data_IF_166243199647
#
_entry.id   IF_166243199647
#
_cell.length_a   1.000
_cell.length_b   1.000
_cell.length_c   1.000
_cell.angle_alpha   90.00
_cell.angle_beta   90.00
_cell.angle_gamma   90.00
#
_symmetry.space_group_name_H-M   'P 1'
#
loop_
_entity.id
_entity.type
_entity.pdbx_description
1 polymer ?
#
# COMPACT_ATOMS: atom_id res chain seq x y z
N UNK A 1 9.17 5.67 26.21
CA UNK A 1 8.54 6.00 25.00
C UNK A 1 8.29 7.76 25.14
N UNK A 2 8.66 8.75 24.87
CA UNK A 2 8.24 10.05 24.75
C UNK A 2 6.74 10.22 23.94
N UNK A 3 5.67 10.51 24.73
CA UNK A 3 4.60 10.25 24.05
C UNK A 3 4.44 11.67 22.85
N UNK A 4 3.63 11.23 21.83
CA UNK A 4 3.74 12.40 21.05
C UNK A 4 2.79 13.14 21.02
N UNK A 5 2.61 14.04 22.42
CA UNK A 5 2.35 14.89 22.68
C UNK A 5 3.80 15.82 23.11
N UNK A 6 4.31 15.30 23.59
CA UNK A 6 5.70 16.00 24.29
C UNK A 6 6.97 16.17 23.25
N UNK A 7 6.54 15.41 22.06
CA UNK A 7 7.67 15.84 20.86
C UNK A 7 7.14 17.16 20.17
N UNK A 8 5.89 17.12 20.08
CA UNK A 8 5.02 18.32 19.71
C UNK A 8 5.30 19.23 20.82
N UNK A 9 5.10 19.29 21.71
CA UNK A 9 5.40 20.35 23.40
C UNK A 9 7.11 20.69 23.28
N UNK A 10 7.89 19.87 22.18
CA UNK A 10 9.14 20.15 22.43
C UNK A 10 9.50 20.20 20.96
N UNK A 11 8.67 20.97 20.15
CA UNK A 11 8.85 21.84 19.25
C UNK A 11 8.81 21.20 17.47
N UNK A 12 8.54 19.32 17.74
CA UNK A 12 8.91 18.54 16.58
C UNK A 12 7.56 19.49 15.60
N UNK A 13 7.94 19.29 14.48
CA UNK A 13 6.52 19.72 13.55
C UNK A 13 5.43 18.34 13.61
N UNK A 14 4.48 18.23 12.53
CA UNK A 14 3.14 17.36 13.25
C UNK A 14 3.49 16.59 12.02
N UNK A 15 4.29 16.94 10.84
CA UNK A 15 4.73 15.77 9.82
C UNK A 15 5.82 14.79 10.47
N UNK A 16 7.09 15.44 10.95
CA UNK A 16 8.07 14.61 11.66
C UNK A 16 7.66 13.36 12.70
N UNK A 17 6.17 13.92 13.27
CA UNK A 17 5.65 13.02 14.24
C UNK A 17 4.82 11.75 13.49
N UNK A 18 4.36 12.37 12.24
CA UNK A 18 3.32 11.47 11.22
C UNK A 18 4.81 10.54 10.43
N UNK A 19 5.77 11.10 10.21
CA UNK A 19 6.80 10.26 9.47
C UNK A 19 7.35 9.30 10.63
N UNK A 20 7.44 9.34 11.89
CA UNK A 20 7.58 8.49 13.12
C UNK A 20 6.55 7.65 13.01
N UNK A 21 5.04 7.57 12.75
CA UNK A 21 4.72 7.02 13.43
C UNK A 21 4.59 5.66 12.38
N UNK A 22 4.36 6.50 10.68
CA UNK A 22 4.17 5.64 9.86
C UNK A 22 5.63 4.62 9.37
N UNK A 23 6.56 5.25 9.51
CA UNK A 23 7.84 4.56 9.99
C UNK A 23 8.22 3.38 10.84
N UNK A 24 7.20 3.08 11.97
CA UNK A 24 7.75 3.03 12.88
C UNK A 24 7.57 1.04 13.01
N UNK A 25 8.70 0.63 13.36
CA UNK A 25 8.58 -0.91 13.19
C UNK A 25 7.00 -1.76 14.13
N UNK A 26 6.35 -0.97 14.78
CA UNK A 26 5.35 -2.13 15.23
C UNK A 26 3.84 -1.75 14.24
N UNK A 27 3.83 -0.53 13.44
CA UNK A 27 3.25 -0.47 12.31
C UNK A 27 3.73 -1.12 10.93
N UNK A 28 5.18 -0.79 10.39
CA UNK A 28 5.43 -1.87 9.42
C UNK A 28 5.11 -3.28 9.61
N UNK A 29 5.51 -3.90 11.04
CA UNK A 29 5.50 -5.61 11.30
C UNK A 29 3.72 -5.47 10.74
N UNK A 30 3.24 -4.77 11.42
CA UNK A 30 1.49 -5.37 11.39
C UNK A 30 1.09 -5.65 9.71
N UNK A 31 1.45 -4.31 9.15
CA UNK A 31 1.40 -4.22 7.74
C UNK A 31 2.28 -5.23 6.97
N UNK A 32 3.30 -5.62 7.30
CA UNK A 32 3.77 -6.46 6.16
C UNK A 32 3.56 -7.97 6.57
N UNK A 33 2.92 -8.43 7.73
CA UNK A 33 1.71 -9.57 8.31
C UNK A 33 0.62 -9.56 7.38
N UNK A 34 0.25 -8.08 7.59
CA UNK A 34 -1.42 -8.40 6.31
C UNK A 34 -1.22 -8.59 5.01
N UNK A 35 -0.19 -7.53 4.40
CA UNK A 35 0.32 -8.30 2.95
C UNK A 35 0.81 -9.41 2.83
N UNK A 36 1.52 -10.24 3.57
CA UNK A 36 1.72 -11.66 3.33
C UNK A 36 0.15 -12.59 3.31
N UNK A 37 -0.82 -12.38 4.69
CA UNK A 37 -1.76 -12.87 4.59
C UNK A 37 -2.65 -12.82 3.31
N UNK A 38 -2.70 -11.49 3.13
CA UNK A 38 -3.26 -11.19 1.79
C UNK A 38 -3.11 -11.58 -0.10
N UNK A 39 -1.97 -11.76 -0.15
CA UNK A 39 -1.15 -12.21 -1.26
C UNK A 39 -0.56 -13.46 -1.11
N UNK A 40 -0.77 -14.29 0.32
CA UNK A 40 0.13 -15.56 0.35
C UNK A 40 -0.70 -16.55 0.80
N UNK A 41 -1.96 -15.86 1.73
CA UNK A 41 -2.12 -16.70 2.23
C UNK A 41 -1.92 -17.55 3.70
N UNK A 42 -0.43 -16.40 4.44
CA UNK A 42 -0.04 -16.92 5.63
C UNK A 42 0.45 -16.09 6.12
N UNK A 43 0.88 -16.16 7.27
CA UNK A 43 1.85 -15.07 7.93
C UNK A 43 3.41 -15.42 7.86
N UNK A 44 4.05 -14.51 7.72
CA UNK A 44 5.11 -14.61 7.47
C UNK A 44 6.09 -14.77 8.70
N UNK A 45 7.43 -15.68 8.60
CA UNK A 45 8.18 -15.95 9.82
C UNK A 45 8.74 -14.41 9.93
N UNK A 46 9.28 -14.89 11.45
CA UNK A 46 10.24 -12.99 12.59
C UNK A 46 11.25 -12.71 11.43
N UNK A 47 11.95 -14.00 10.73
CA UNK A 47 12.95 -12.96 9.94
C UNK A 47 12.26 -12.44 8.79
N UNK A 48 11.68 -13.14 7.99
CA UNK A 48 10.80 -12.54 6.38
C UNK A 48 10.05 -11.52 6.75
N UNK A 49 9.73 -11.00 8.18
CA UNK A 49 8.57 -9.86 8.94
C UNK A 49 9.78 -8.80 8.95
N UNK A 50 11.02 -9.10 9.93
CA UNK A 50 11.97 -8.29 10.20
C UNK A 50 12.92 -7.68 8.71
N UNK A 51 13.11 -8.32 8.14
CA UNK A 51 14.05 -8.42 6.81
C UNK A 51 13.29 -7.15 5.93
N UNK A 52 12.19 -7.40 6.09
CA UNK A 52 10.85 -6.60 5.13
C UNK A 52 10.71 -5.08 5.64
N UNK A 53 10.87 -5.51 7.26
CA UNK A 53 10.78 -4.01 8.13
C UNK A 53 11.87 -3.36 7.93
N UNK A 54 13.20 -3.49 7.63
CA UNK A 54 14.34 -3.21 7.76
C UNK A 54 14.36 -2.26 6.46
N UNK A 55 14.06 -3.50 5.03
CA UNK A 55 13.99 -2.73 4.07
C UNK A 55 13.03 -1.57 3.64
N UNK A 56 12.47 -1.89 4.55
CA UNK A 56 10.76 -0.61 4.20
C UNK A 56 11.31 0.49 5.17
N UNK A 57 12.10 0.67 6.22
CA UNK A 57 12.77 1.71 7.08
C UNK A 57 14.01 2.24 6.55
N UNK A 58 14.49 1.57 5.89
CA UNK A 58 15.80 1.60 4.56
C UNK A 58 14.94 2.51 3.29
N UNK A 59 14.33 2.92 3.01
CA UNK A 59 13.38 3.72 1.79
C UNK A 59 13.07 3.29 0.95
N UNK A 60 12.77 1.76 0.80
CA UNK A 60 12.21 0.86 -0.03
C UNK A 60 10.81 1.20 -0.10
N UNK A 61 10.01 1.37 -1.33
CA UNK A 61 8.61 1.61 -1.25
C UNK A 61 7.58 0.42 -0.76
N UNK A 62 6.89 1.21 -0.23
CA UNK A 62 6.14 -0.50 -0.24
C UNK A 62 5.43 -1.31 -1.21
N UNK A 63 5.39 -0.62 -2.44
CA UNK A 63 5.07 -1.00 -3.60
C UNK A 63 5.92 -2.24 -4.40
N UNK A 64 7.34 -1.80 -3.82
CA UNK A 64 8.52 -2.62 -4.31
C UNK A 64 8.14 -4.18 -2.86
N UNK A 65 8.07 -4.25 -2.34
CA UNK A 65 7.74 -5.22 -1.50
C UNK A 65 6.91 -5.98 -1.72
N UNK A 66 5.19 -4.81 -2.28
CA UNK A 66 4.46 -6.01 -2.42
C UNK A 66 4.52 -6.89 -4.41
N UNK A 67 5.27 -5.79 -5.02
CA UNK A 67 5.40 -6.89 -6.35
C UNK A 67 6.17 -8.07 -5.95
N UNK A 68 7.31 -7.97 -4.98
CA UNK A 68 8.28 -8.96 -4.65
C UNK A 68 7.25 -10.67 -3.92
N UNK A 69 6.27 -9.78 -3.08
CA UNK A 69 5.25 -11.10 -3.07
C UNK A 69 4.46 -11.46 -4.20
N UNK A 70 3.95 -10.68 -5.33
CA UNK A 70 2.96 -11.19 -6.16
C UNK A 70 3.86 -11.71 -6.92
N UNK A 71 5.25 -11.48 -7.19
CA UNK A 71 5.56 -12.23 -8.33
C UNK A 71 6.51 -13.54 -8.12
N UNK A 72 6.99 -13.98 -6.17
CA UNK A 72 7.34 -15.06 -6.02
C UNK A 72 7.11 -15.81 -6.63
N UNK A 73 7.98 -17.26 -6.40
CA UNK A 73 7.51 -18.71 -6.54
C UNK A 73 6.59 -18.96 -5.91
N UNK A 74 6.05 -18.11 -4.76
CA UNK A 74 5.10 -19.03 -3.98
C UNK A 74 4.03 -18.27 -4.03
N UNK A 75 3.71 -17.03 -4.38
CA UNK A 75 2.62 -16.90 -4.82
C UNK A 75 2.32 -17.18 -6.71
N UNK A 76 3.26 -17.76 -7.70
CA UNK A 76 3.43 -18.18 -8.80
C UNK A 76 2.49 -20.05 -8.60
N UNK A 77 3.44 -20.18 -7.20
CA UNK A 77 3.00 -21.89 -7.39
C UNK A 77 1.18 -21.88 -7.28
N UNK A 78 0.51 -21.23 -6.25
CA UNK A 78 -0.34 -20.47 -5.88
C UNK A 78 -1.81 -20.65 -7.07
N UNK A 79 -1.22 -19.70 -7.69
CA UNK A 79 -1.58 -18.68 -9.51
C UNK A 79 -0.75 -19.49 -10.42
N UNK A 80 -0.94 -20.80 -10.73
CA UNK A 80 0.41 -21.16 -11.89
C UNK A 80 -0.19 -20.33 -13.32
N UNK A 81 -1.67 -20.34 -13.53
CA UNK A 81 -2.04 -19.85 -14.73
C UNK A 81 -1.78 -18.39 -14.50
N UNK A 82 -1.58 -17.67 -16.09
CA UNK A 82 -1.54 -15.97 -15.68
C UNK A 82 -3.24 -15.71 -16.05
N UNK A 83 -4.25 -16.78 -16.08
CA UNK A 83 -5.27 -16.33 -16.11
C UNK A 83 -5.91 -16.07 -14.85
N UNK A 84 -5.14 -17.44 -13.78
CA UNK A 84 -5.37 -16.95 -12.59
C UNK A 84 -4.47 -15.99 -11.48
N UNK A 85 -3.58 -16.24 -12.12
CA UNK A 85 -2.90 -14.30 -11.47
C UNK A 85 -3.36 -13.19 -11.95
N UNK A 86 -3.67 -12.96 -13.17
CA UNK A 86 -4.28 -11.38 -13.19
C UNK A 86 -5.85 -11.73 -12.33
N UNK A 87 -6.76 -12.47 -12.74
CA UNK A 87 -7.79 -12.57 -11.86
C UNK A 87 -7.95 -12.74 -10.29
N UNK A 88 -6.51 -12.55 -9.68
CA UNK A 88 -6.38 -12.76 -7.91
C UNK A 88 -5.97 -11.27 -8.03
N UNK A 89 -5.50 -10.57 -9.22
CA UNK A 89 -4.80 -9.27 -8.68
C UNK A 89 -5.73 -8.14 -8.81
N UNK A 90 -6.92 -8.49 -9.52
CA UNK A 90 -7.85 -7.87 -9.37
C UNK A 90 -8.95 -7.70 -8.06
N UNK A 91 -8.85 -9.23 -7.45
CA UNK A 91 -9.18 -9.16 -6.47
C UNK A 91 -8.74 -8.47 -4.95
N UNK A 92 -7.52 -9.21 -5.21
CA UNK A 92 -6.84 -8.39 -3.91
C UNK A 92 -6.04 -7.23 -3.95
N UNK A 93 -5.69 -6.71 -4.79
CA UNK A 93 -5.04 -5.55 -5.26
C UNK A 93 -6.24 -4.30 -5.57
N UNK A 94 -7.34 -4.49 -6.22
CA UNK A 94 -8.34 -3.74 -6.56
C UNK A 94 -9.88 -3.89 -6.10
N UNK A 95 -9.64 -4.67 -5.17
CA UNK A 95 -11.06 -5.47 -4.50
C UNK A 95 -12.45 -5.49 -5.17
N UNK A 96 -12.21 -6.31 -6.53
CA UNK A 96 -13.42 -6.35 -7.17
C UNK A 96 -12.81 -7.25 -8.58
N UNK A 97 -13.78 -7.87 -8.88
CA UNK A 97 -13.57 -9.05 -10.09
C UNK A 97 -12.91 -8.26 -11.24
N UNK A 98 -12.11 -8.70 -12.00
CA UNK A 98 -11.68 -7.75 -13.53
C UNK A 98 -12.48 -8.01 -14.47
N UNK A 99 -12.49 -7.45 -15.02
CA UNK A 99 -13.91 -7.26 -16.68
C UNK A 99 -13.16 -8.24 -17.69
N UNK A 100 -14.19 -8.67 -18.34
CA UNK A 100 -13.05 -9.63 -19.16
C UNK A 100 -12.08 -8.74 -20.18
N UNK A 101 -12.75 -7.95 -20.91
CA UNK A 101 -11.57 -6.99 -21.66
C UNK A 101 -10.28 -6.30 -20.85
N UNK A 102 -10.24 -6.22 -19.39
CA UNK A 102 -9.34 -5.60 -18.71
C UNK A 102 -8.64 -7.22 -18.61
N UNK A 103 -9.16 -8.29 -18.13
CA UNK A 103 -8.14 -8.92 -17.78
C UNK A 103 -7.35 -10.13 -19.41
N UNK A 104 -8.02 -9.84 -20.38
CA UNK A 104 -7.91 -9.64 -21.96
C UNK A 104 -6.84 -9.29 -22.05
N UNK A 105 -6.49 -7.72 -21.63
CA UNK A 105 -5.61 -7.46 -22.61
C UNK A 105 -4.04 -7.31 -21.30
N UNK A 106 -4.35 -7.91 -20.20
CA UNK A 106 -3.18 -8.03 -19.14
C UNK A 106 -2.66 -9.43 -19.67
N UNK A 107 -3.50 -10.49 -20.43
CA UNK A 107 -3.35 -12.08 -20.52
C UNK A 107 -2.68 -11.96 -21.59
N UNK A 108 -3.12 -10.59 -23.09
CA UNK A 108 -2.01 -10.27 -23.98
C UNK A 108 -0.77 -9.72 -23.59
N UNK A 109 -0.62 -8.61 -22.94
CA UNK A 109 0.88 -8.03 -22.00
C UNK A 109 1.49 -9.21 -21.12
N UNK A 110 1.17 -10.04 -20.57
CA UNK A 110 1.76 -11.42 -20.61
C UNK A 110 2.25 -12.18 -21.63
N UNK A 111 1.68 -12.89 -22.72
CA UNK A 111 1.85 -13.71 -24.19
C UNK A 111 2.51 -12.74 -24.62
N UNK A 112 2.39 -11.54 -24.84
CA UNK A 112 3.74 -10.32 -25.29
C UNK A 112 5.39 -10.60 -25.02
N UNK A 113 5.14 -10.79 -23.67
CA UNK A 113 6.58 -11.33 -23.40
C UNK A 113 6.56 -10.17 -21.62
N UNK A 114 5.45 -9.67 -21.12
CA UNK A 114 5.86 -8.74 -20.06
C UNK A 114 6.13 -9.99 -19.42
N UNK A 115 6.50 -9.43 -17.99
CA UNK A 115 6.57 -10.09 -16.98
C UNK A 115 6.07 -10.05 -15.82
N UNK A 116 4.95 -11.09 -14.90
CA UNK A 116 4.05 -10.94 -14.18
C UNK A 116 4.38 -10.08 -12.96
N UNK A 117 5.92 -9.81 -12.46
CA UNK A 117 6.06 -8.57 -11.83
C UNK A 117 5.66 -7.12 -12.57
N UNK A 118 6.03 -7.05 -13.98
CA UNK A 118 5.43 -5.33 -14.58
C UNK A 118 4.02 -5.71 -14.60
N UNK A 119 3.05 -6.88 -14.55
CA UNK A 119 1.97 -6.91 -14.55
C UNK A 119 1.34 -6.33 -13.40
N UNK A 120 1.90 -7.03 -12.22
CA UNK A 120 1.92 -6.34 -10.69
C UNK A 120 2.02 -5.23 -10.07
N UNK A 121 3.16 -4.63 -10.73
CA UNK A 121 3.80 -3.26 -10.84
C UNK A 121 2.65 -2.37 -11.58
N UNK A 122 1.95 -2.61 -12.60
CA UNK A 122 0.92 -2.43 -13.15
C UNK A 122 -0.12 -1.84 -12.03
N UNK A 123 -0.82 -3.15 -11.63
CA UNK A 123 -2.01 -3.02 -10.65
C UNK A 123 -1.76 -1.84 -9.90
N UNK A 124 -0.49 -2.20 -9.09
CA UNK A 124 -0.44 -1.81 -7.66
C UNK A 124 0.11 0.19 -7.79
N UNK A 125 0.10 0.43 -9.31
CA UNK A 125 0.78 1.89 -9.42
C UNK A 125 -0.73 2.72 -9.75
N UNK A 126 -1.89 1.55 -10.87
CA UNK A 126 -3.14 2.32 -10.93
C UNK A 126 -3.48 3.18 -10.36
N UNK A 127 -4.08 4.13 -10.92
CA UNK A 127 -5.04 5.31 -10.54
C UNK A 127 -6.42 4.41 -9.56
N UNK A 128 -7.17 3.40 -10.19
CA UNK A 128 -8.13 2.69 -9.66
C UNK A 128 -7.29 2.17 -8.18
N UNK A 129 -6.61 1.60 -7.88
CA UNK A 129 -5.59 0.97 -6.03
C UNK A 129 -5.52 2.26 -5.76
N UNK A 130 -4.86 3.44 -6.66
CA UNK A 130 -4.73 4.65 -5.68
C UNK A 130 -6.26 5.60 -5.23
N UNK A 131 -7.08 5.58 -6.04
CA UNK A 131 -8.14 6.16 -5.88
C UNK A 131 -8.98 5.34 -4.49
N UNK A 132 -8.78 4.11 -4.56
CA UNK A 132 -9.62 2.64 -3.47
C UNK A 132 -8.33 3.55 -2.39
N UNK A 133 -7.37 3.24 -2.25
CA UNK A 133 -6.16 3.50 -0.92
C UNK A 133 -6.69 4.96 -0.47
N UNK A 134 -6.92 6.19 -1.10
CA UNK A 134 -7.38 7.56 -0.66
C UNK A 134 -8.57 7.12 -0.29
N UNK A 135 -9.40 6.48 -0.58
CA UNK A 135 -10.77 6.47 0.05
C UNK A 135 -10.70 5.49 1.56
N UNK A 136 -9.99 4.80 1.65
CA UNK A 136 -9.40 3.70 2.87
C UNK A 136 -9.16 4.89 3.61
N UNK A 137 -7.77 5.55 3.42
CA UNK A 137 -7.00 6.46 4.07
C UNK A 137 -7.80 7.63 4.70
N UNK A 138 -8.62 8.00 3.63
CA UNK A 138 -9.82 9.28 4.35
C UNK A 138 -11.11 8.92 5.45
N UNK A 139 -11.05 7.67 5.53
CA UNK A 139 -11.97 6.60 6.00
C UNK A 139 -11.61 6.53 7.29
N UNK A 140 -10.24 6.05 7.80
CA UNK A 140 -9.55 5.59 8.60
C UNK A 140 -9.28 7.03 9.61
N UNK A 141 -8.84 7.76 8.94
CA UNK A 141 -8.09 9.28 9.67
C UNK A 141 -8.97 9.90 9.93
N UNK A 142 -9.60 9.89 9.02
CA UNK A 142 -10.66 11.57 8.81
C UNK A 142 -12.43 11.31 9.06
N UNK A 143 -12.27 9.97 8.94
CA UNK A 143 -14.00 9.38 9.18
C UNK A 143 -14.74 9.92 7.85
N UNK A 144 -14.91 10.32 6.68
CA UNK A 144 -15.54 10.82 5.58
C UNK A 144 -14.73 10.04 4.19
N UNK A 145 -15.49 10.04 3.36
CA UNK A 145 -14.74 9.75 1.69
C UNK A 145 -14.16 11.17 1.66
N UNK A 146 -13.67 11.35 0.68
CA UNK A 146 -12.38 12.22 -0.13
C UNK A 146 -13.72 12.82 -1.26
N UNK A 147 -13.66 14.21 -1.23
CA UNK A 147 -14.15 14.57 -2.30
C UNK A 147 -12.93 14.89 -3.43
N UNK A 148 -13.85 14.93 -4.62
CA UNK A 148 -13.47 14.41 -5.68
C UNK A 148 -12.01 15.44 -6.20
N UNK A 149 -11.85 16.65 -5.38
CA UNK A 149 -10.93 17.68 -5.57
C UNK A 149 -10.04 16.95 -5.03
N UNK A 150 -10.41 16.31 -3.53
CA UNK A 150 -9.56 15.69 -2.38
C UNK A 150 -8.43 14.50 -3.19
N UNK A 151 -9.83 13.21 -4.04
CA UNK A 151 -9.30 11.79 -4.11
C UNK A 151 -8.28 12.37 -5.43
N UNK A 152 -8.14 13.14 -6.45
CA UNK A 152 -7.08 13.54 -7.50
C UNK A 152 -5.62 14.27 -6.87
N UNK A 153 -5.90 14.81 -5.82
CA UNK A 153 -4.64 15.38 -5.17
C UNK A 153 -4.11 13.99 -4.47
N UNK A 154 -4.75 13.16 -4.01
CA UNK A 154 -4.19 12.07 -3.34
C UNK A 154 -3.71 11.07 -4.12
N UNK A 155 -4.52 10.75 -5.23
CA UNK A 155 -4.17 10.16 -6.02
C UNK A 155 -2.36 10.86 -6.44
N UNK A 156 -2.05 12.21 -6.72
CA UNK A 156 -0.93 12.86 -7.40
C UNK A 156 0.00 12.78 -5.79
N UNK A 157 -0.27 12.75 -5.12
CA UNK A 157 0.74 12.60 -3.28
C UNK A 157 0.85 11.35 -3.59
N UNK A 158 0.18 10.05 -4.48
CA UNK A 158 0.33 8.69 -4.38
C UNK A 158 1.43 8.67 -5.28
N UNK A 159 1.47 9.17 -6.17
CA UNK A 159 2.07 9.40 -7.48
C UNK A 159 3.61 9.37 -7.09
N UNK A 160 3.85 10.62 -6.67
CA UNK A 160 4.93 10.97 -6.05
C UNK A 160 5.36 10.28 -4.97
N UNK A 161 5.28 9.83 -4.04
CA UNK A 161 5.73 9.66 -2.55
C UNK A 161 4.96 8.39 -1.77
N UNK A 162 4.29 7.60 -2.69
CA UNK A 162 3.98 6.28 -2.30
C UNK A 162 2.71 6.63 -1.64
N UNK A 163 1.96 5.15 -1.47
CA UNK A 163 0.83 5.85 -0.36
C UNK A 163 0.97 5.81 0.95
N UNK A 164 2.50 5.90 1.71
CA UNK A 164 2.91 6.20 2.62
C UNK A 164 3.00 7.58 3.02
N UNK A 165 3.43 8.83 1.57
CA UNK A 165 3.07 9.90 1.37
C UNK A 165 1.63 10.37 2.00
N UNK A 166 0.79 9.72 1.26
CA UNK A 166 -0.49 10.16 1.82
C UNK A 166 -0.86 9.80 3.32
N UNK A 167 -0.42 9.25 4.12
CA UNK A 167 -0.95 8.94 5.36
C UNK A 167 0.13 9.72 6.12
N UNK A 168 1.39 10.44 5.88
CA UNK A 168 2.38 11.03 6.65
C UNK A 168 1.27 12.85 6.08
N UNK A 169 0.82 13.14 4.98
CA UNK A 169 0.16 13.97 4.50
C UNK A 169 -1.31 14.51 5.70
N UNK A 170 -1.94 13.05 5.77
CA UNK A 170 -3.25 13.51 6.21
C UNK A 170 -3.24 13.32 7.90
N UNK A 171 -1.78 12.23 8.33
CA UNK A 171 -1.88 12.84 10.11
C UNK A 171 -1.50 13.62 10.10
N UNK A 172 -0.48 14.60 9.40
CA UNK A 172 -0.12 15.97 9.77
C UNK A 172 -0.96 16.63 9.43
N UNK A 173 -2.04 16.47 8.81
CA UNK A 173 -2.91 17.27 8.71
C UNK A 173 -4.14 18.08 9.92
N UNK A 174 -4.52 19.09 10.04
CA UNK A 174 -5.02 19.97 11.37
C UNK A 174 -6.43 19.03 11.44
N UNK A 175 -6.86 18.38 10.86
CA UNK A 175 -8.43 17.58 11.39
C UNK A 175 -8.28 16.37 11.44
N UNK A 176 -6.83 15.38 11.60
CA UNK A 176 -6.59 14.53 12.29
C UNK A 176 -6.60 14.43 14.12
N UNK A 177 -5.63 15.95 14.61
CA UNK A 177 -5.34 16.40 15.52
C UNK A 177 -6.63 17.02 16.25
N UNK A 178 -7.36 17.72 15.51
CA UNK A 178 -8.55 17.97 15.99
C UNK A 178 -9.45 17.07 16.73
N UNK A 179 -9.70 15.71 15.67
CA UNK A 179 -10.37 15.02 16.22
C UNK A 179 -9.91 13.88 17.47
N UNK A 180 -8.55 13.85 17.99
CA UNK A 180 -7.74 12.84 18.63
C UNK A 180 -7.24 13.68 19.80
N UNK A 181 -8.03 14.97 20.26
CA UNK A 181 -7.66 15.62 21.54
C UNK A 181 -8.47 15.16 22.56
#
# INVERSE_FOLDING_TARGET
LASHSARLDGGATREAVARTIVGSAEHLRARVTADYQAHLGRTPSVAERDAAVTALQGGRRWEEHAVGLLASAEHRARYPSDRAFVEQLYLVVLGRPGEAAGVQAHLQALRSGSSRAVVARGFLDSVERRRKLAAEAYQAFLGRAPTAAERDAAVQTQAAHGHAGLWIELLAGGDYFARNR
#
